data_IF_748534809179
#
_entry.id   IF_748534809179
#
_cell.length_a   1.000
_cell.length_b   1.000
_cell.length_c   1.000
_cell.angle_alpha   90.00
_cell.angle_beta   90.00
_cell.angle_gamma   90.00
#
_symmetry.space_group_name_H-M   'P 1'
#
loop_
_entity.id
_entity.type
_entity.pdbx_description
1 polymer ?
#
# COMPACT_ATOMS: atom_id res chain seq x y z
N UNK A 1 19.51 -4.36 -5.94
CA UNK A 1 19.86 -5.43 -4.94
C UNK A 1 18.45 -5.04 -3.84
N UNK A 2 18.76 -3.57 -3.11
CA UNK A 2 17.99 -3.51 -2.55
C UNK A 2 16.40 -3.59 -2.56
N UNK A 3 15.70 -3.21 -3.37
CA UNK A 3 13.86 -3.41 -3.72
C UNK A 3 14.31 -5.30 -3.98
N UNK A 4 15.30 -5.83 -3.93
CA UNK A 4 14.98 -7.20 -4.01
C UNK A 4 14.76 -8.19 -2.21
N UNK A 5 15.68 -7.27 -1.48
CA UNK A 5 15.72 -7.27 -0.30
C UNK A 5 14.46 -6.71 0.38
N UNK A 6 13.93 -5.67 -0.33
CA UNK A 6 12.78 -5.35 0.98
C UNK A 6 11.63 -6.08 0.26
N UNK A 7 11.16 -6.23 -1.03
CA UNK A 7 10.08 -7.31 -1.27
C UNK A 7 10.55 -8.97 -0.90
N UNK A 8 11.70 -9.37 -0.32
CA UNK A 8 11.85 -10.43 0.03
C UNK A 8 11.27 -9.94 1.84
N UNK A 9 12.10 -9.08 2.16
CA UNK A 9 11.37 -8.56 3.78
C UNK A 9 10.14 -8.74 3.99
N UNK A 10 9.44 -7.61 2.79
CA UNK A 10 8.07 -7.67 3.29
C UNK A 10 7.42 -9.04 3.03
N UNK A 11 7.62 -9.74 2.28
CA UNK A 11 6.96 -11.15 2.05
C UNK A 11 7.05 -12.00 3.44
N UNK A 12 8.22 -12.07 4.43
CA UNK A 12 8.52 -12.53 5.78
C UNK A 12 7.76 -11.61 6.42
N UNK A 13 8.34 -10.64 6.63
CA UNK A 13 6.75 -9.74 7.62
C UNK A 13 4.94 -10.42 7.42
N UNK A 14 4.97 -10.03 5.90
CA UNK A 14 3.75 -10.47 5.68
C UNK A 14 2.68 -11.62 6.09
N UNK A 15 3.62 -12.66 6.16
CA UNK A 15 3.00 -13.93 6.42
C UNK A 15 3.54 -14.14 7.83
N UNK A 16 4.08 -13.58 8.50
CA UNK A 16 4.78 -13.73 9.85
C UNK A 16 3.39 -13.17 10.49
N UNK A 17 3.06 -11.73 10.14
CA UNK A 17 2.14 -11.29 10.32
C UNK A 17 0.61 -11.75 10.19
N UNK A 18 -0.06 -12.05 9.42
CA UNK A 18 -1.09 -13.16 9.33
C UNK A 18 -0.77 -14.17 9.86
N UNK A 19 0.49 -14.84 10.30
CA UNK A 19 0.21 -15.97 11.50
C UNK A 19 0.25 -15.51 12.95
N UNK A 20 0.53 -14.36 13.14
CA UNK A 20 0.40 -13.70 14.93
C UNK A 20 -0.79 -12.79 15.01
N UNK A 21 -1.04 -12.46 13.63
CA UNK A 21 -2.24 -11.47 14.42
C UNK A 21 -3.59 -12.05 14.54
N UNK A 22 -3.98 -11.51 15.74
CA UNK A 22 -5.32 -11.81 16.07
C UNK A 22 -6.41 -11.36 14.97
N UNK A 23 -7.56 -12.41 14.88
CA UNK A 23 -8.07 -12.38 13.95
C UNK A 23 -9.21 -11.17 14.56
N UNK A 24 -10.00 -10.78 13.08
CA UNK A 24 -10.89 -10.14 13.20
C UNK A 24 -10.35 -8.43 13.40
N UNK A 25 -8.78 -8.17 13.32
CA UNK A 25 -8.30 -7.10 13.40
C UNK A 25 -7.79 -6.75 12.23
N UNK A 26 -7.54 -5.40 11.39
CA UNK A 26 -7.06 -5.34 10.15
C UNK A 26 -5.57 -4.94 10.47
N UNK A 27 -4.78 -5.99 9.67
CA UNK A 27 -3.15 -6.15 10.11
C UNK A 27 -2.30 -4.81 8.80
N UNK A 28 -1.12 -4.32 9.35
CA UNK A 28 -0.77 -3.28 8.67
C UNK A 28 -0.36 -3.89 7.09
N UNK A 29 -0.92 -2.69 6.13
CA UNK A 29 -0.67 -2.71 4.53
C UNK A 29 1.14 -2.57 4.03
N UNK A 30 1.70 -3.95 4.57
CA UNK A 30 3.47 -4.22 4.15
C UNK A 30 3.65 -3.83 2.56
N UNK A 31 2.81 -4.12 1.62
CA UNK A 31 2.54 -4.21 0.36
C UNK A 31 3.17 -2.65 -0.29
N UNK A 32 1.88 -2.16 0.25
CA UNK A 32 1.49 -0.20 0.60
C UNK A 32 2.79 0.08 0.54
N UNK A 33 2.83 0.01 1.88
CA UNK A 33 4.82 0.67 2.23
C UNK A 33 5.58 -0.32 0.99
N UNK A 34 5.59 -0.68 0.56
CA UNK A 34 7.05 -1.44 -0.03
C UNK A 34 6.68 -0.68 -1.52
N UNK A 35 5.12 -0.62 -1.60
CA UNK A 35 5.19 0.24 -3.53
C UNK A 35 5.40 2.06 -2.78
N UNK A 36 5.08 2.61 -1.74
CA UNK A 36 5.72 3.67 -1.77
C UNK A 36 6.90 3.89 -1.67
N UNK A 37 7.66 3.02 -0.69
CA UNK A 37 9.11 3.35 -0.53
C UNK A 37 9.58 2.80 -2.07
N UNK A 38 9.45 2.12 -3.04
CA UNK A 38 9.96 2.10 -4.27
C UNK A 38 9.44 3.25 -4.96
N UNK A 39 8.52 3.55 -4.88
CA UNK A 39 8.29 5.01 -5.84
C UNK A 39 8.57 6.03 -5.69
N UNK A 40 8.91 6.30 -4.05
CA UNK A 40 9.93 7.23 -3.83
C UNK A 40 11.09 7.13 -4.11
N UNK A 41 11.56 8.46 -4.75
CA UNK A 41 13.16 8.22 -5.67
C UNK A 41 12.97 8.06 -6.68
N UNK A 42 11.67 7.20 -7.31
CA UNK A 42 11.88 6.73 -8.77
C UNK A 42 10.91 7.24 -9.79
N UNK A 43 11.24 7.37 -10.90
CA UNK A 43 10.21 7.78 -11.81
C UNK A 43 8.73 7.21 -12.03
N UNK A 44 7.68 7.92 -12.43
CA UNK A 44 6.46 7.63 -12.70
C UNK A 44 6.67 5.79 -13.35
N UNK A 45 6.76 5.75 -14.56
CA UNK A 45 7.11 4.81 -15.24
C UNK A 45 7.98 3.24 -14.59
N UNK A 46 8.40 3.63 -13.91
CA UNK A 46 8.72 2.43 -13.16
C UNK A 46 8.04 2.11 -11.91
N UNK A 47 7.65 3.07 -11.08
CA UNK A 47 6.80 2.72 -9.98
C UNK A 47 5.42 2.20 -10.22
N UNK A 48 4.89 2.68 -10.97
CA UNK A 48 3.65 2.26 -11.19
C UNK A 48 3.37 1.19 -11.97
N UNK A 49 3.87 1.11 -12.54
CA UNK A 49 4.21 -0.68 -13.05
C UNK A 49 4.76 -1.42 -12.08
N UNK A 50 5.37 -1.34 -11.21
CA UNK A 50 5.57 -1.98 -10.16
C UNK A 50 4.98 -1.69 -8.92
N UNK A 51 4.17 -0.96 -8.56
CA UNK A 51 2.77 -0.82 -7.45
C UNK A 51 1.74 -2.17 -7.95
N UNK A 52 1.85 -2.23 -9.62
CA UNK A 52 0.89 -3.18 -10.13
C UNK A 52 0.90 -4.27 -10.23
N UNK A 53 2.16 -4.61 -10.02
CA UNK A 53 2.79 -5.98 -10.01
C UNK A 53 2.62 -6.05 -8.36
N UNK A 54 2.94 -5.56 -7.26
CA UNK A 54 3.15 -5.92 -5.90
C UNK A 54 1.81 -6.08 -5.87
N UNK A 55 0.75 -5.35 -6.30
CA UNK A 55 -1.13 -5.99 -5.77
C UNK A 55 -1.31 -7.18 -6.30
N UNK A 56 -0.76 -7.40 -7.37
CA UNK A 56 -1.21 -8.98 -8.02
C UNK A 56 -0.45 -9.98 -7.25
N UNK A 57 1.19 -9.47 -6.78
CA UNK A 57 1.32 -10.38 -6.26
C UNK A 57 0.68 -10.62 -4.63
N UNK A 58 0.12 -9.31 -4.01
CA UNK A 58 -0.36 -9.58 -3.02
C UNK A 58 -2.08 -10.03 -2.84
N UNK A 59 -3.28 -9.88 -4.14
CA UNK A 59 -3.93 -11.03 -4.74
C UNK A 59 -3.72 -12.37 -4.57
N UNK A 60 -2.66 -12.72 -5.03
CA UNK A 60 -2.48 -13.93 -5.48
C UNK A 60 -2.10 -14.52 -4.12
N UNK A 61 -1.15 -14.03 -3.01
CA UNK A 61 -1.13 -14.24 -1.67
C UNK A 61 -2.69 -14.26 -0.93
N UNK A 62 -3.23 -13.62 -0.89
CA UNK A 62 -4.55 -13.67 -0.54
C UNK A 62 -6.10 -14.50 -0.64
N UNK A 63 -5.55 -14.83 -1.82
CA UNK A 63 -6.86 -16.03 -2.68
C UNK A 63 -7.43 -14.84 -2.48
N UNK A 64 -7.53 -14.06 -3.52
CA UNK A 64 -8.88 -12.96 -3.84
C UNK A 64 -8.85 -12.93 -5.48
N UNK A 65 -9.51 -11.89 -5.50
CA UNK A 65 -9.67 -11.80 -6.90
C UNK A 65 -8.20 -10.67 -7.88
N UNK A 66 -7.65 -11.42 -8.65
CA UNK A 66 -6.75 -11.11 -9.09
C UNK A 66 -6.92 -9.28 -9.56
N UNK A 67 -6.45 -8.51 -9.62
CA UNK A 67 -6.28 -6.81 -10.11
C UNK A 67 -6.72 -6.09 -9.44
N UNK A 68 -7.60 -6.65 -7.87
CA UNK A 68 -7.87 -5.65 -7.14
C UNK A 68 -7.23 -4.88 -5.89
N UNK A 69 -6.10 -5.58 -5.79
CA UNK A 69 -5.13 -5.15 -5.31
C UNK A 69 -3.97 -4.09 -6.14
N UNK A 70 -3.77 -4.80 -7.18
CA UNK A 70 -3.32 -3.80 -8.30
C UNK A 70 -3.59 -3.03 -8.70
N UNK A 71 -5.03 -2.51 -9.08
CA UNK A 71 -5.35 -1.72 -9.10
C UNK A 71 -5.36 -0.44 -7.76
N UNK A 72 -5.73 -1.22 -6.57
CA UNK A 72 -5.55 -0.10 -5.55
C UNK A 72 -4.22 0.41 -5.31
N UNK A 73 -3.19 -0.32 -5.08
CA UNK A 73 -1.69 0.25 -5.33
C UNK A 73 -1.72 0.94 -6.45
N UNK A 74 -1.64 0.92 -7.53
CA UNK A 74 -1.48 2.00 -8.76
C UNK A 74 -2.26 2.96 -8.25
N UNK A 75 -3.02 2.99 -7.88
CA UNK A 75 -3.62 4.66 -7.72
C UNK A 75 -3.41 5.11 -6.20
N UNK A 76 -2.69 4.13 -5.57
CA UNK A 76 -2.03 4.98 -4.45
C UNK A 76 -0.76 5.25 -5.01
N UNK A 77 0.06 4.77 -5.78
CA UNK A 77 1.51 5.51 -6.10
C UNK A 77 1.43 6.41 -7.02
N UNK A 78 -0.06 6.92 -7.52
CA UNK A 78 -0.31 7.56 -8.58
C UNK A 78 -0.25 8.97 -7.61
N UNK A 79 -1.19 8.53 -6.29
CA UNK A 79 -1.88 9.43 -6.07
C UNK A 79 -0.55 9.94 -5.12
N UNK A 80 0.35 9.46 -4.64
CA UNK A 80 1.27 9.65 -3.97
C UNK A 80 2.75 10.81 -4.75
N UNK A 81 2.50 10.05 -5.98
CA UNK A 81 3.66 10.96 -7.06
C UNK A 81 2.52 12.36 -7.16
N UNK A 82 2.03 12.54 -7.26
CA UNK A 82 0.53 13.86 -7.72
C UNK A 82 0.97 14.55 -6.17
N UNK A 83 1.03 14.25 -5.13
CA UNK A 83 0.69 14.70 -3.57
C UNK A 83 2.55 15.08 -3.56
N UNK A 84 3.48 14.24 -4.15
CA UNK A 84 4.47 14.90 -3.57
C UNK A 84 5.27 15.60 -4.88
N UNK A 85 4.67 15.92 -5.97
CA UNK A 85 5.30 17.17 -6.84
C UNK A 85 4.62 18.39 -5.92
N UNK A 86 3.38 18.48 -5.21
CA UNK A 86 3.19 19.60 -4.97
C UNK A 86 3.37 19.68 -3.52
N UNK A 87 4.59 18.66 -2.55
CA UNK A 87 4.38 18.85 -1.31
C UNK A 87 5.63 19.22 -1.53
N UNK A 88 6.71 19.52 -0.43
CA UNK A 88 7.88 19.73 0.22
C UNK A 88 8.12 18.51 0.49
N UNK A 89 9.69 18.21 -0.59
CA UNK A 89 10.18 17.10 -0.25
C UNK A 89 11.03 16.70 1.18
N UNK A 90 10.89 15.42 2.01
CA UNK A 90 12.08 15.65 2.97
C UNK A 90 11.68 15.39 4.63
N UNK A 91 10.28 16.56 4.45
CA UNK A 91 9.75 16.64 5.33
C UNK A 91 9.26 15.87 6.15
N UNK A 92 9.05 15.48 7.25
CA UNK A 92 7.87 14.90 7.30
C UNK A 92 6.30 14.76 7.78
N UNK A 93 5.66 15.95 7.76
CA UNK A 93 4.44 16.32 7.66
C UNK A 93 3.59 16.28 6.11
N UNK A 94 4.88 16.83 5.24
CA UNK A 94 4.22 16.71 3.47
C UNK A 94 4.46 14.79 3.39
N UNK A 95 5.12 14.26 3.95
CA UNK A 95 5.25 12.89 3.40
C UNK A 95 4.23 12.14 4.49
N UNK A 96 3.58 12.58 5.27
CA UNK A 96 2.31 12.36 5.90
C UNK A 96 1.01 12.28 5.38
N UNK A 97 0.96 13.42 4.56
CA UNK A 97 -0.40 14.12 3.67
C UNK A 97 -0.07 13.25 2.90
N UNK A 98 1.17 13.04 1.93
CA UNK A 98 1.30 12.30 0.53
C UNK A 98 0.81 10.74 1.30
N UNK A 99 1.57 10.03 2.17
CA UNK A 99 1.06 8.72 2.80
C UNK A 99 -0.45 8.17 3.08
N UNK A 100 -1.55 9.38 3.70
CA UNK A 100 -3.06 9.54 3.72
C UNK A 100 -3.63 9.68 2.60
N UNK A 101 -2.90 10.38 1.87
CA UNK A 101 -3.85 10.65 0.06
C UNK A 101 -3.76 9.07 -0.92
N UNK A 102 -2.38 9.01 -0.48
CA UNK A 102 -2.24 7.25 -1.34
C UNK A 102 -2.90 6.20 -0.66
N UNK A 103 -3.25 6.16 0.97
CA UNK A 103 -3.95 5.37 1.38
C UNK A 103 -5.52 5.32 1.19
N UNK A 104 -6.26 6.68 1.08
CA UNK A 104 -7.16 6.90 0.21
C UNK A 104 -7.41 6.42 -0.70
N UNK A 105 -6.77 6.79 -1.97
CA UNK A 105 -6.99 6.15 -3.24
C UNK A 105 -7.00 4.85 -3.29
N UNK A 106 -5.76 4.17 -2.97
CA UNK A 106 -5.98 2.60 -2.78
C UNK A 106 -7.31 1.73 -2.61
N UNK A 107 -8.23 2.54 -1.30
CA UNK A 107 -9.29 2.13 -0.84
C UNK A 107 -9.94 2.69 -1.51
N UNK A 108 -10.49 3.49 -1.87
CA UNK A 108 -11.17 3.92 -3.50
C UNK A 108 -11.32 3.33 -4.54
N UNK A 109 -9.72 2.63 -5.11
CA UNK A 109 -9.81 2.12 -6.29
C UNK A 109 -10.28 0.93 -6.12
N UNK A 110 -9.93 0.29 -4.81
CA UNK A 110 -10.10 -1.07 -4.22
C UNK A 110 -11.47 -1.53 -4.76
N UNK A 111 -12.48 -0.29 -3.83
CA UNK A 111 -14.06 -0.68 -3.84
C UNK A 111 -14.51 -0.18 -5.21
N UNK A 112 -14.19 0.94 -5.92
CA UNK A 112 -14.38 1.14 -6.65
C UNK A 112 -14.60 -0.58 -7.96
N UNK A 113 -13.70 -0.92 -8.18
CA UNK A 113 -13.09 -2.06 -8.96
C UNK A 113 -14.30 -3.31 -8.45
N UNK A 114 -14.21 -3.47 -6.99
CA UNK A 114 -14.72 -4.04 -6.39
C UNK A 114 -16.86 -4.06 -6.64
N UNK A 115 -17.27 -3.32 -6.99
CA UNK A 115 -18.56 -2.65 -6.40
C UNK A 115 -18.87 -2.73 -8.18
N UNK A 116 -18.38 -2.57 -9.15
CA UNK A 116 -18.26 -2.49 -10.26
C UNK A 116 -18.26 -3.84 -11.14
N UNK A 117 -17.51 -4.85 -10.18
CA UNK A 117 -17.67 -6.69 -10.63
C UNK A 117 -18.45 -6.99 -9.84
N UNK A 118 -19.37 -6.06 -9.12
CA UNK A 118 -20.30 -6.93 -7.88
C UNK A 118 -20.02 -7.72 -7.13
N UNK A 119 -18.70 -7.49 -6.52
CA UNK A 119 -18.51 -8.67 -6.12
C UNK A 119 -18.47 -8.64 -4.29
N UNK A 120 -18.93 -9.71 -3.65
CA UNK A 120 -18.97 -9.62 -2.38
C UNK A 120 -18.49 -9.43 -1.41
N UNK A 121 -18.35 -7.94 -0.79
CA UNK A 121 -17.23 -7.92 -0.27
C UNK A 121 -17.61 -7.80 1.51
N UNK A 122 -17.27 -8.50 2.49
CA UNK A 122 -17.66 -8.75 3.99
C UNK A 122 -17.42 -7.06 4.06
N UNK A 123 -18.43 -6.16 4.58
CA UNK A 123 -18.83 -4.67 5.16
C UNK A 123 -17.31 -4.81 5.87
N UNK A 124 -16.69 -3.72 5.59
CA UNK A 124 -15.74 -3.13 6.80
C UNK A 124 -16.21 -2.23 7.19
N UNK A 125 -15.76 -2.15 8.02
CA UNK A 125 -16.62 -0.52 9.06
C UNK A 125 -15.00 0.69 8.79
N UNK A 126 -15.42 2.30 8.44
CA UNK A 126 -14.14 2.83 8.45
C UNK A 126 -13.66 2.37 9.84
N UNK A 127 -13.80 2.38 10.64
CA UNK A 127 -12.58 2.23 12.04
C UNK A 127 -12.11 1.17 11.89
N UNK A 128 -12.14 0.16 11.06
CA UNK A 128 -11.25 -1.54 10.37
C UNK A 128 -10.56 -0.15 9.34
N UNK A 129 -10.64 0.75 8.27
CA UNK A 129 -9.81 1.24 7.44
C UNK A 129 -8.98 1.99 8.23
N UNK A 130 -9.16 3.11 9.21
CA UNK A 130 -8.51 3.81 9.78
C UNK A 130 -7.80 2.95 11.28
N UNK A 131 -7.82 2.01 11.33
CA UNK A 131 -7.04 1.20 12.39
C UNK A 131 -5.76 0.86 11.43
N UNK A 132 -6.60 0.31 9.90
CA UNK A 132 -5.26 -0.22 9.00
C UNK A 132 -4.20 0.87 8.82
N UNK A 133 -4.68 1.92 8.39
CA UNK A 133 -4.19 3.22 8.38
C UNK A 133 -3.03 3.69 9.38
N UNK A 134 -3.28 3.66 10.54
CA UNK A 134 -2.54 4.07 11.79
C UNK A 134 -1.45 3.02 12.07
N UNK A 135 -2.16 1.87 11.81
CA UNK A 135 -0.60 0.55 11.85
C UNK A 135 0.01 0.70 11.02
N UNK A 136 -0.16 0.89 9.52
CA UNK A 136 0.65 0.71 8.68
C UNK A 136 1.53 2.19 8.44
N UNK A 137 1.17 3.39 8.98
CA UNK A 137 2.01 4.52 9.12
C UNK A 137 3.71 4.53 9.85
N UNK A 138 3.30 4.06 10.98
CA UNK A 138 5.12 3.58 11.91
C UNK A 138 5.97 2.95 10.10
N UNK A 139 5.55 1.94 9.81
CA UNK A 139 5.73 1.15 8.92
C UNK A 139 6.30 2.06 7.70
N UNK A 140 5.85 2.91 7.03
CA UNK A 140 6.01 3.61 6.17
C UNK A 140 7.14 4.64 6.49
N UNK A 141 6.92 5.52 7.59
CA UNK A 141 7.60 6.17 8.10
C UNK A 141 9.57 5.97 8.45
N UNK A 142 9.22 4.31 9.16
CA UNK A 142 10.13 3.63 9.02
C UNK A 142 11.05 3.51 7.97
N UNK A 143 10.56 2.77 6.98
CA UNK A 143 10.80 2.78 5.78
C UNK A 143 11.62 3.95 4.64
N UNK A 144 10.75 5.04 5.28
CA UNK A 144 11.79 6.51 4.55
C UNK A 144 12.57 7.01 5.09
N UNK A 145 13.26 6.13 6.29
CA UNK A 145 14.85 6.10 6.97
C UNK A 145 15.62 5.59 6.11
N UNK A 146 15.47 4.71 5.17
CA UNK A 146 16.25 3.95 4.81
C UNK A 146 16.23 4.05 3.02
N UNK A 147 15.82 5.09 2.60
CA UNK A 147 15.87 5.33 0.86
C UNK A 147 15.72 4.60 0.21
N UNK A 148 15.55 5.02 -1.45
CA UNK A 148 15.77 4.18 -2.31
C UNK A 148 16.77 3.37 -2.49
#
# INVERSE_FOLDING_TARGET
>A
MKPLIALLLTLFLSGLLAALWPQGVMAPDLFLVLALWYAAGRPYYLGLPAAFLLGLLQDLLGFGLLGLHGVGLTLAAYAYYAASRRLAQGESLPALVAFLWAFLAKWTGYFLVAYWLRLDIPPLLPLDLLLEGLLTLPFFLLARRFGP
#
